data_IF_934899683093
#
_entry.id   IF_934899683093
#
_cell.length_a   1.000
_cell.length_b   1.000
_cell.length_c   1.000
_cell.angle_alpha   90.00
_cell.angle_beta   90.00
_cell.angle_gamma   90.00
#
_symmetry.space_group_name_H-M   'P 1'
#
loop_
_entity.id
_entity.type
_entity.pdbx_description
1 polymer ?
#
# COMPACT_ATOMS: atom_id res chain seq x y z
N UNK A 1 -10.96 -17.48 7.51
CA UNK A 1 -9.22 -17.84 7.22
C UNK A 1 -8.43 -17.13 6.22
N UNK A 2 -7.80 -15.90 6.46
CA UNK A 2 -7.63 -14.91 5.50
C UNK A 2 -6.07 -15.60 4.33
N UNK A 3 -6.01 -15.79 3.54
CA UNK A 3 -4.94 -16.30 2.56
C UNK A 3 -3.87 -15.24 2.52
N UNK A 4 -2.95 -15.82 3.00
CA UNK A 4 -1.20 -14.88 3.47
C UNK A 4 -1.05 -14.84 2.00
N UNK A 5 -0.44 -13.78 1.49
CA UNK A 5 -0.33 -13.47 0.18
C UNK A 5 1.19 -12.99 0.32
N UNK A 6 1.44 -13.51 -0.74
CA UNK A 6 2.98 -13.93 -1.54
C UNK A 6 3.16 -13.11 -2.37
N UNK A 7 4.48 -12.05 -2.13
CA UNK A 7 4.97 -11.26 -3.87
C UNK A 7 5.63 -11.98 -3.71
N UNK A 8 6.01 -12.30 -5.98
CA UNK A 8 7.24 -12.47 -5.86
C UNK A 8 7.69 -11.48 -7.08
N UNK A 9 9.02 -11.03 -6.93
CA UNK A 9 9.68 -9.94 -7.96
C UNK A 9 10.18 -10.80 -9.20
N UNK A 10 10.19 -10.74 -10.27
CA UNK A 10 10.34 -11.24 -11.57
C UNK A 10 11.65 -10.15 -12.08
N UNK A 11 12.97 -10.34 -11.90
CA UNK A 11 13.62 -9.29 -12.10
C UNK A 11 14.28 -10.15 -13.85
N UNK A 12 14.10 -9.57 -14.64
CA UNK A 12 14.54 -10.00 -15.88
C UNK A 12 16.10 -8.99 -16.42
N UNK A 13 16.99 -8.93 -15.58
CA UNK A 13 18.28 -8.64 -15.71
C UNK A 13 19.41 -9.25 -16.49
N UNK A 14 19.74 -8.81 -17.16
CA UNK A 14 21.49 -8.94 -17.97
C UNK A 14 22.33 -8.51 -16.77
N UNK A 15 23.25 -8.94 -16.31
CA UNK A 15 23.86 -8.43 -15.31
C UNK A 15 25.79 -8.80 -15.59
N UNK A 16 26.17 -7.87 -15.13
CA UNK A 16 27.75 -7.38 -15.20
C UNK A 16 28.99 -8.48 -14.40
N UNK A 17 29.80 -8.49 -15.01
CA UNK A 17 30.68 -9.35 -14.51
C UNK A 17 31.43 -9.46 -12.89
N UNK A 18 31.29 -7.79 -12.19
CA UNK A 18 31.69 -7.53 -10.59
C UNK A 18 30.32 -8.34 -9.84
N UNK A 19 28.76 -8.02 -10.34
CA UNK A 19 27.99 -8.64 -9.55
C UNK A 19 28.27 -10.80 -9.45
N UNK A 20 28.80 -11.01 -10.73
CA UNK A 20 29.25 -12.64 -10.88
C UNK A 20 30.21 -13.01 -9.93
N UNK A 21 31.10 -12.27 -9.51
CA UNK A 21 31.87 -12.28 -8.02
C UNK A 21 31.63 -12.76 -7.11
N UNK A 22 30.56 -11.70 -6.75
CA UNK A 22 30.19 -11.91 -5.30
C UNK A 22 29.33 -13.03 -5.46
N UNK A 23 28.22 -13.15 -6.21
CA UNK A 23 27.27 -14.81 -6.13
C UNK A 23 28.41 -16.24 -6.29
N UNK A 24 29.82 -15.98 -6.66
CA UNK A 24 30.27 -16.95 -5.98
C UNK A 24 31.37 -17.25 -5.14
N UNK A 25 30.69 -16.70 -3.83
CA UNK A 25 31.06 -16.47 -2.54
C UNK A 25 29.40 -17.04 -1.64
N UNK A 26 28.50 -16.80 -2.35
CA UNK A 26 26.75 -17.13 -1.87
C UNK A 26 26.89 -18.66 -2.69
N UNK A 27 27.78 -19.63 -3.20
CA UNK A 27 27.19 -21.10 -3.02
C UNK A 27 26.87 -22.01 -1.95
N UNK A 28 25.56 -21.77 -1.81
CA UNK A 28 25.19 -23.29 -2.17
C UNK A 28 23.03 -23.25 -2.20
N UNK A 29 22.94 -22.14 -2.04
CA UNK A 29 20.91 -22.43 -2.24
C UNK A 29 19.94 -22.02 -2.80
N UNK A 30 20.26 -21.48 -4.26
CA UNK A 30 19.37 -20.76 -4.84
C UNK A 30 20.01 -20.89 -6.35
N UNK A 31 19.58 -22.61 -6.77
CA UNK A 31 19.65 -22.85 -7.87
C UNK A 31 18.58 -23.40 -8.13
N UNK A 32 17.92 -22.85 -8.65
CA UNK A 32 15.81 -23.04 -9.10
C UNK A 32 15.84 -23.83 -10.84
N UNK A 33 16.82 -25.08 -10.90
CA UNK A 33 16.38 -25.89 -11.62
C UNK A 33 15.54 -26.66 -11.43
N UNK A 34 13.92 -26.32 -11.22
CA UNK A 34 12.61 -27.35 -11.46
C UNK A 34 12.13 -27.29 -9.69
N UNK A 35 12.49 -26.41 -8.81
CA UNK A 35 12.02 -26.26 -7.51
C UNK A 35 10.74 -26.00 -7.17
N UNK A 36 9.96 -26.61 -6.34
CA UNK A 36 8.58 -26.40 -5.98
C UNK A 36 8.43 -24.98 -4.75
N UNK A 37 7.18 -23.99 -5.41
CA UNK A 37 7.12 -22.85 -4.74
C UNK A 37 6.77 -22.91 -3.41
N UNK A 38 6.23 -24.01 -3.18
CA UNK A 38 5.04 -23.79 -1.56
C UNK A 38 5.91 -23.91 -0.55
N UNK A 39 7.28 -23.68 0.19
CA UNK A 39 7.82 -23.81 1.21
C UNK A 39 9.19 -22.79 0.80
N UNK A 40 9.03 -21.15 0.66
CA UNK A 40 9.77 -20.11 0.78
C UNK A 40 9.42 -19.66 1.72
N UNK A 41 10.27 -19.73 3.08
CA UNK A 41 9.92 -18.48 4.35
C UNK A 41 10.34 -16.74 4.14
N UNK A 42 11.32 -16.69 2.71
CA UNK A 42 12.05 -15.57 2.14
C UNK A 42 11.61 -15.54 0.31
N UNK A 43 10.67 -14.45 0.12
CA UNK A 43 10.31 -14.37 -1.35
C UNK A 43 11.64 -14.07 -2.13
N UNK A 44 11.94 -15.21 -2.71
CA UNK A 44 12.74 -15.29 -4.25
C UNK A 44 12.46 -14.11 -5.47
N UNK A 45 13.58 -13.53 -5.35
CA UNK A 45 13.54 -12.72 -7.18
C UNK A 45 13.25 -14.17 -7.59
N UNK A 46 12.77 -14.10 -8.98
CA UNK A 46 12.59 -15.09 -10.10
C UNK A 46 13.53 -14.81 -10.67
N UNK A 47 14.61 -14.78 -11.82
CA UNK A 47 15.55 -14.19 -12.42
C UNK A 47 15.33 -15.32 -13.61
N UNK A 48 14.72 -14.81 -14.90
CA UNK A 48 14.59 -15.35 -15.96
C UNK A 48 16.14 -14.53 -16.68
N UNK A 49 16.69 -15.40 -17.14
CA UNK A 49 18.09 -15.32 -18.07
C UNK A 49 17.87 -16.10 -19.18
N UNK A 50 18.29 -15.03 -20.30
CA UNK A 50 18.71 -16.14 -21.89
C UNK A 50 20.11 -16.95 -21.87
N UNK A 51 20.80 -16.75 -20.76
CA UNK A 51 22.22 -17.91 -20.65
C UNK A 51 21.63 -19.11 -19.95
N UNK A 52 20.10 -19.09 -19.19
CA UNK A 52 19.37 -20.37 -19.08
C UNK A 52 18.24 -20.36 -19.80
N UNK A 53 18.08 -20.69 -21.12
CA UNK A 53 17.03 -20.18 -21.89
C UNK A 53 16.07 -21.09 -21.30
N UNK A 54 14.67 -20.90 -22.12
CA UNK A 54 13.24 -21.33 -21.70
C UNK A 54 13.54 -22.99 -22.11
N UNK A 55 12.63 -24.13 -21.62
CA UNK A 55 12.67 -24.93 -22.05
C UNK A 55 12.28 -25.61 -23.42
N UNK A 56 11.00 -24.55 -23.55
CA UNK A 56 10.56 -24.56 -25.09
C UNK A 56 10.98 -23.38 -25.53
N UNK A 57 12.37 -22.77 -26.29
CA UNK A 57 12.61 -21.56 -26.67
C UNK A 57 11.04 -20.84 -27.86
N UNK A 58 10.46 -21.61 -28.47
CA UNK A 58 9.40 -20.44 -29.32
C UNK A 58 8.85 -20.12 -28.14
N UNK A 59 7.98 -21.13 -27.31
CA UNK A 59 7.13 -20.38 -25.96
C UNK A 59 7.40 -19.82 -25.02
N UNK A 60 9.07 -19.17 -24.92
CA UNK A 60 9.16 -18.06 -24.03
C UNK A 60 9.40 -18.68 -22.58
N UNK A 61 9.34 -18.48 -21.35
CA UNK A 61 9.20 -19.18 -20.66
C UNK A 61 7.96 -19.00 -20.00
N UNK A 62 7.45 -20.16 -19.37
CA UNK A 62 6.03 -20.62 -19.57
C UNK A 62 5.94 -20.80 -18.14
N UNK A 63 4.80 -20.28 -17.70
CA UNK A 63 4.31 -20.75 -16.34
C UNK A 63 2.99 -21.13 -16.17
N UNK A 64 2.83 -22.15 -14.92
CA UNK A 64 1.20 -22.87 -14.79
C UNK A 64 1.74 -24.48 -13.47
N UNK A 65 0.25 -24.99 -13.88
CA UNK A 65 0.78 -26.18 -12.89
C UNK A 65 1.91 -27.67 -13.44
N UNK A 66 1.55 -27.42 -15.03
CA UNK A 66 2.31 -28.63 -15.55
C UNK A 66 3.98 -28.64 -15.50
N UNK A 67 3.99 -30.12 -15.82
CA UNK A 67 5.41 -30.43 -15.92
C UNK A 67 6.27 -29.69 -16.65
N UNK A 68 5.92 -29.84 -17.70
CA UNK A 68 6.55 -28.97 -18.89
C UNK A 68 6.19 -27.74 -18.73
N UNK A 69 6.64 -27.09 -17.80
CA UNK A 69 6.40 -25.60 -17.42
C UNK A 69 8.05 -25.07 -16.90
N UNK A 70 8.43 -24.13 -17.57
CA UNK A 70 9.57 -23.39 -16.80
C UNK A 70 9.41 -23.28 -14.88
N UNK A 71 8.98 -22.28 -14.79
CA UNK A 71 7.90 -22.31 -13.47
C UNK A 71 6.69 -23.02 -13.41
N UNK A 72 6.47 -23.72 -12.24
CA UNK A 72 5.66 -24.54 -11.70
C UNK A 72 5.00 -23.95 -10.47
N UNK A 73 4.09 -23.13 -10.18
CA UNK A 73 2.79 -22.49 -9.46
C UNK A 73 1.65 -23.81 -9.40
N UNK A 74 1.76 -24.11 -8.09
CA UNK A 74 0.19 -25.37 -7.44
C UNK A 74 -0.43 -24.72 -6.98
N UNK A 75 -1.58 -24.44 -7.46
CA UNK A 75 -2.77 -23.43 -6.93
C UNK A 75 -3.77 -24.41 -8.16
N UNK A 76 -5.15 -24.44 -7.14
CA UNK A 76 -6.27 -24.48 -7.86
C UNK A 76 -6.75 -24.43 -8.95
N UNK A 77 -6.55 -23.09 -9.55
CA UNK A 77 -7.09 -22.15 -10.07
C UNK A 77 -5.57 -21.84 -11.30
N UNK A 78 -4.86 -22.69 -11.06
CA UNK A 78 -3.84 -22.18 -11.66
C UNK A 78 -3.94 -23.08 -13.19
N UNK A 79 -4.19 -23.38 -14.22
CA UNK A 79 -3.98 -23.72 -15.81
C UNK A 79 -2.69 -24.45 -16.06
N UNK A 80 -2.60 -25.96 -16.45
CA UNK A 80 -1.24 -26.85 -17.15
C UNK A 80 -0.55 -25.97 -17.19
N UNK A 81 -0.73 -24.86 -18.10
CA UNK A 81 -0.24 -23.58 -18.56
C UNK A 81 -0.97 -22.82 -18.74
N UNK A 82 -0.29 -21.72 -18.04
CA UNK A 82 -1.23 -20.04 -17.98
C UNK A 82 -0.76 -19.07 -18.39
N UNK A 83 0.52 -18.56 -18.34
CA UNK A 83 0.74 -18.01 -18.69
C UNK A 83 2.23 -17.89 -19.60
N UNK A 84 3.32 -17.32 -20.88
CA UNK A 84 4.14 -17.34 -21.11
C UNK A 84 5.08 -15.83 -20.79
N UNK A 85 5.97 -15.52 -20.71
CA UNK A 85 7.01 -14.18 -20.78
C UNK A 85 8.12 -14.33 -22.12
N UNK A 86 7.92 -13.76 -23.17
CA UNK A 86 8.36 -14.44 -24.31
C UNK A 86 8.77 -12.84 -25.11
N UNK A 87 9.19 -12.51 -26.11
CA UNK A 87 9.92 -11.50 -26.76
C UNK A 87 9.49 -11.24 -28.58
N UNK A 88 8.77 -10.50 -28.91
CA UNK A 88 8.52 -9.97 -30.11
C UNK A 88 9.58 -9.84 -30.88
N UNK A 89 9.92 -10.06 -32.56
CA UNK A 89 10.29 -10.32 -33.51
C UNK A 89 11.30 -9.14 -33.39
N UNK A 90 10.58 -7.77 -32.86
CA UNK A 90 11.46 -6.31 -32.63
C UNK A 90 12.16 -6.27 -31.51
N UNK A 91 12.32 -7.19 -30.65
CA UNK A 91 12.48 -7.32 -29.15
C UNK A 91 11.53 -7.04 -28.43
N UNK A 92 10.90 -6.44 -28.26
CA UNK A 92 9.85 -6.18 -27.33
C UNK A 92 9.41 -7.49 -26.05
N UNK A 93 9.73 -7.63 -24.92
CA UNK A 93 9.07 -8.11 -24.05
C UNK A 93 7.37 -8.46 -23.90
N UNK A 94 7.21 -9.86 -23.96
CA UNK A 94 5.91 -10.03 -24.26
C UNK A 94 4.93 -10.73 -23.06
N UNK A 95 3.88 -10.53 -22.37
CA UNK A 95 3.37 -11.16 -21.46
C UNK A 95 1.90 -12.68 -22.17
N UNK A 96 2.12 -13.40 -22.89
CA UNK A 96 1.11 -14.14 -23.09
C UNK A 96 0.14 -15.40 -22.59
N UNK A 97 -1.04 -14.70 -22.61
CA UNK A 97 -1.97 -15.43 -21.77
C UNK A 97 -1.96 -16.76 -22.41
N UNK A 98 -1.89 -18.23 -21.38
CA UNK A 98 -2.16 -19.41 -22.26
C UNK A 98 -3.20 -20.11 -21.06
N UNK A 99 -4.02 -19.87 -20.55
CA UNK A 99 -5.13 -20.16 -19.77
C UNK A 99 -6.17 -20.10 -20.59
N UNK A 100 -6.90 -20.53 -20.42
CA UNK A 100 -8.76 -20.28 -20.93
C UNK A 100 -9.43 -19.50 -19.99
N UNK A 101 -8.93 -19.92 -18.60
CA UNK A 101 -9.86 -18.45 -17.60
C UNK A 101 -9.28 -17.12 -17.80
N UNK A 102 -8.04 -16.87 -18.25
CA UNK A 102 -7.36 -15.52 -18.68
C UNK A 102 -5.91 -15.38 -17.62
N UNK A 103 -5.58 -14.50 -17.76
CA UNK A 103 -4.46 -13.90 -17.32
C UNK A 103 -4.51 -12.20 -16.30
N UNK A 104 -4.84 -12.48 -15.52
CA UNK A 104 -4.80 -10.54 -14.87
C UNK A 104 -3.71 -10.32 -14.44
N UNK A 105 -3.85 -8.79 -14.92
CA UNK A 105 -2.94 -7.84 -15.08
C UNK A 105 -3.16 -6.39 -14.74
N UNK A 106 -3.22 -6.35 -13.55
CA UNK A 106 -3.83 -4.74 -12.61
C UNK A 106 -5.21 -5.27 -12.84
N UNK A 107 -6.12 -4.36 -13.08
CA UNK A 107 -7.60 -4.81 -13.17
C UNK A 107 -8.02 -5.38 -14.09
N UNK A 108 -7.42 -5.67 -14.77
CA UNK A 108 -7.96 -6.40 -16.27
C UNK A 108 -7.63 -7.86 -16.76
N UNK A 109 -8.64 -8.27 -17.32
CA UNK A 109 -8.12 -9.97 -17.73
C UNK A 109 -7.55 -10.25 -19.39
N UNK A 110 -6.40 -10.48 -19.51
CA UNK A 110 -5.97 -10.93 -20.92
C UNK A 110 -7.18 -12.09 -20.88
N UNK A 111 -7.88 -11.67 -21.67
CA UNK A 111 -8.65 -12.94 -22.53
C UNK A 111 -8.00 -14.18 -23.33
N UNK A 112 -8.01 -15.50 -23.63
CA UNK A 112 -8.99 -16.07 -24.44
C UNK A 112 -8.42 -15.23 -26.24
N UNK A 113 -9.30 -14.21 -26.09
CA UNK A 113 -9.42 -13.47 -27.53
C UNK A 113 -8.30 -12.47 -27.70
N UNK A 114 -7.46 -12.42 -26.54
CA UNK A 114 -6.37 -10.88 -26.50
C UNK A 114 -5.41 -11.70 -25.82
N UNK A 115 -4.70 -12.78 -26.55
CA UNK A 115 -3.58 -13.40 -26.38
C UNK A 115 -2.27 -12.98 -25.85
N UNK A 116 -1.50 -11.57 -26.10
CA UNK A 116 -0.91 -11.04 -26.04
C UNK A 116 -0.62 -9.55 -25.64
N UNK A 117 -0.02 -9.30 -24.39
CA UNK A 117 0.49 -8.13 -23.74
C UNK A 117 1.48 -7.57 -23.74
N UNK A 118 2.01 -6.29 -24.64
CA UNK A 118 3.99 -5.63 -24.23
C UNK A 118 3.82 -4.91 -22.63
N UNK A 119 5.31 -5.75 -22.43
CA UNK A 119 5.89 -5.61 -21.14
C UNK A 119 6.95 -4.00 -21.39
N UNK A 120 6.42 -3.02 -21.60
CA UNK A 120 7.75 -2.21 -21.93
C UNK A 120 8.13 -1.82 -20.53
N UNK A 121 7.86 -1.63 -19.25
CA UNK A 121 9.16 -1.36 -18.26
C UNK A 121 8.33 -1.99 -17.50
N UNK A 122 7.32 -2.42 -17.29
CA UNK A 122 6.81 -3.30 -16.01
C UNK A 122 5.11 -3.72 -16.05
N UNK A 123 5.05 -4.62 -15.46
CA UNK A 123 3.74 -5.63 -15.58
C UNK A 123 3.65 -6.27 -14.22
N UNK A 124 2.34 -6.26 -13.74
CA UNK A 124 1.84 -7.00 -12.77
C UNK A 124 0.78 -8.19 -13.29
N UNK A 125 1.42 -9.72 -12.71
CA UNK A 125 0.67 -10.72 -13.56
C UNK A 125 0.35 -11.50 -11.88
N UNK A 126 -0.96 -12.05 -12.16
CA UNK A 126 -1.64 -12.77 -11.19
C UNK A 126 -2.04 -13.79 -11.28
N UNK A 127 -1.59 -14.70 -10.62
CA UNK A 127 -1.77 -16.57 -11.41
C UNK A 127 -2.25 -17.44 -10.42
N UNK A 128 -3.02 -17.34 -9.96
CA UNK A 128 -3.54 -18.15 -8.21
C UNK A 128 -3.45 -17.30 -7.29
N UNK A 129 -3.09 -17.56 -6.32
CA UNK A 129 -2.94 -16.67 -5.14
C UNK A 129 -1.36 -15.80 -4.91
N UNK A 130 -0.43 -15.69 -6.43
CA UNK A 130 0.98 -15.59 -6.33
C UNK A 130 0.58 -13.95 -7.11
N UNK A 131 1.19 -13.00 -6.94
CA UNK A 131 1.68 -11.79 -7.74
C UNK A 131 3.13 -11.83 -7.73
N UNK A 132 2.92 -11.61 -9.72
CA UNK A 132 4.52 -11.38 -9.89
C UNK A 132 4.90 -9.81 -10.29
N UNK A 133 5.65 -9.60 -10.05
CA UNK A 133 6.36 -8.09 -10.59
C UNK A 133 7.27 -8.13 -11.60
N UNK A 134 6.77 -7.93 -12.75
CA UNK A 134 7.38 -8.55 -13.83
C UNK A 134 8.08 -6.80 -14.23
N UNK A 135 9.48 -6.59 -14.15
CA UNK A 135 10.22 -5.37 -14.69
C UNK A 135 11.15 -5.49 -15.90
N UNK A 136 11.17 -4.93 -16.65
CA UNK A 136 11.81 -4.58 -17.93
C UNK A 136 13.06 -3.55 -17.46
N UNK A 137 14.37 -4.02 -17.30
CA UNK A 137 15.40 -3.15 -16.67
C UNK A 137 16.14 -2.74 -17.53
N UNK A 138 16.08 -1.56 -16.66
CA UNK A 138 17.00 -0.40 -17.33
C UNK A 138 18.44 -1.25 -17.83
N UNK A 139 18.67 -0.92 -19.29
CA UNK A 139 19.88 -1.70 -19.72
C UNK A 139 21.39 -0.78 -19.90
N UNK A 140 20.83 0.61 -19.66
CA UNK A 140 22.32 1.19 -19.63
C UNK A 140 23.79 0.94 -20.09
N UNK A 141 24.47 1.04 -19.60
CA UNK A 141 25.77 0.30 -20.46
C UNK A 141 25.69 -1.06 -21.29
N UNK A 142 24.93 -1.94 -20.65
CA UNK A 142 24.64 -3.03 -21.19
C UNK A 142 23.72 -3.07 -22.61
N UNK A 143 23.22 -2.37 -22.60
CA UNK A 143 22.34 -2.40 -24.02
C UNK A 143 22.88 -3.11 -25.25
N UNK A 144 23.90 -3.01 -25.72
CA UNK A 144 24.99 -3.38 -26.86
C UNK A 144 24.59 -5.57 -26.16
N UNK A 145 24.85 -5.74 -25.37
CA UNK A 145 25.35 -6.99 -25.39
C UNK A 145 23.89 -7.90 -24.96
N UNK A 146 23.16 -6.57 -24.57
CA UNK A 146 21.52 -7.27 -24.67
C UNK A 146 20.88 -7.35 -25.50
N UNK A 147 20.90 -6.58 -26.72
CA UNK A 147 20.68 -6.57 -28.29
C UNK A 147 21.27 -7.76 -29.15
N UNK A 148 22.86 -8.46 -28.74
CA UNK A 148 23.21 -9.30 -29.22
C UNK A 148 22.38 -10.77 -28.54
N UNK A 149 22.27 -10.92 -27.17
CA UNK A 149 21.92 -12.06 -26.91
C UNK A 149 20.51 -11.81 -27.26
N UNK A 150 19.19 -11.19 -27.69
CA UNK A 150 18.49 -11.21 -28.35
C UNK A 150 18.30 -11.59 -29.59
N UNK A 151 19.29 -11.47 -30.17
CA UNK A 151 19.39 -11.48 -31.63
C UNK A 151 19.43 -12.96 -31.76
N UNK A 152 20.73 -13.45 -31.14
CA UNK A 152 20.80 -14.93 -30.74
C UNK A 152 19.63 -15.76 -30.59
N UNK A 153 18.50 -15.37 -29.57
CA UNK A 153 17.97 -15.79 -29.15
C UNK A 153 16.62 -15.56 -30.37
N UNK A 154 15.83 -14.75 -31.05
CA UNK A 154 15.11 -14.64 -31.69
C UNK A 154 15.77 -15.69 -33.19
N UNK A 155 16.89 -15.22 -33.04
CA UNK A 155 17.76 -16.51 -34.21
C UNK A 155 17.04 -17.88 -34.42
N UNK A 156 17.16 -18.44 -32.71
CA UNK A 156 16.98 -19.79 -32.70
C UNK A 156 15.40 -19.81 -32.84
N UNK A 157 14.25 -18.88 -32.24
CA UNK A 157 12.93 -19.02 -32.02
C UNK A 157 12.94 -19.16 -34.21
N UNK A 158 13.14 -18.29 -34.57
CA UNK A 158 12.39 -18.90 -36.34
C UNK A 158 13.36 -19.65 -36.74
N UNK A 159 14.40 -20.60 -36.63
CA UNK A 159 15.03 -22.00 -37.10
C UNK A 159 14.17 -23.05 -36.18
N UNK A 160 13.33 -22.85 -35.26
CA UNK A 160 12.75 -23.66 -35.17
C UNK A 160 11.22 -23.51 -35.23
N UNK A 161 10.44 -23.24 -36.13
CA UNK A 161 9.50 -23.42 -36.70
C UNK A 161 8.37 -22.12 -35.40
N UNK A 162 9.09 -21.52 -35.11
CA UNK A 162 7.99 -21.11 -33.91
C UNK A 162 6.88 -19.75 -34.64
N UNK A 163 6.24 -19.25 -34.41
CA UNK A 163 5.22 -18.16 -35.18
C UNK A 163 5.81 -16.83 -34.09
N UNK A 164 6.12 -15.84 -34.17
CA UNK A 164 6.22 -14.97 -33.69
C UNK A 164 5.09 -14.27 -33.90
N UNK A 165 4.26 -13.91 -32.97
CA UNK A 165 2.98 -13.07 -32.73
C UNK A 165 2.59 -11.44 -33.41
N UNK A 166 2.44 -11.09 -34.44
CA UNK A 166 3.04 -10.16 -34.63
C UNK A 166 1.72 -8.82 -34.36
N UNK A 167 1.05 -8.97 -33.69
CA UNK A 167 -0.32 -8.74 -33.23
C UNK A 167 -0.21 -8.40 -31.53
N UNK A 168 0.72 -7.68 -31.24
CA UNK A 168 0.59 -7.14 -29.92
C UNK A 168 -0.36 -6.08 -29.70
N UNK A 169 -1.65 -6.15 -28.65
CA UNK A 169 -2.46 -5.41 -28.34
C UNK A 169 -1.93 -3.94 -27.45
N UNK A 170 -1.60 -2.97 -27.60
CA UNK A 170 -1.21 -2.08 -27.11
C UNK A 170 -2.28 -1.85 -25.93
N UNK A 171 -1.38 -1.39 -24.32
CA UNK A 171 -1.77 -1.33 -23.49
C UNK A 171 -3.35 -0.73 -23.14
N UNK A 172 -4.24 -1.20 -23.52
CA UNK A 172 -5.44 -0.41 -23.88
C UNK A 172 -5.67 0.97 -23.62
N UNK A 173 -5.46 1.99 -24.20
CA UNK A 173 -5.10 3.28 -23.83
C UNK A 173 -6.08 3.84 -22.68
N UNK A 174 -6.98 2.81 -22.35
CA UNK A 174 -8.07 2.71 -21.08
C UNK A 174 -7.30 3.20 -20.05
N UNK A 175 -6.05 2.56 -19.65
CA UNK A 175 -5.76 2.24 -18.28
C UNK A 175 -4.54 3.17 -18.18
N UNK A 176 -4.57 4.42 -18.82
CA UNK A 176 -3.83 5.75 -18.72
C UNK A 176 -4.34 6.85 -17.85
N UNK A 177 -3.45 7.85 -17.41
CA UNK A 177 -3.91 9.06 -16.76
C UNK A 177 -2.94 9.67 -17.00
N UNK A 178 -2.33 10.44 -17.90
CA UNK A 178 -1.29 11.71 -18.07
C UNK A 178 -0.44 10.05 -18.30
N UNK A 179 1.06 10.69 -17.68
CA UNK A 179 2.02 9.62 -17.75
C UNK A 179 1.76 8.27 -16.76
N UNK A 180 0.74 7.74 -15.79
CA UNK A 180 0.59 6.96 -15.19
C UNK A 180 -0.01 6.00 -16.10
N UNK A 181 0.23 4.90 -15.61
CA UNK A 181 -0.84 3.61 -15.95
C UNK A 181 -0.76 2.77 -15.02
N UNK A 182 -2.50 2.85 -14.67
CA UNK A 182 -3.10 2.45 -13.72
C UNK A 182 -3.17 0.83 -13.71
N UNK A 183 -3.03 0.23 -12.90
CA UNK A 183 -2.86 -1.51 -12.48
C UNK A 183 -3.86 -1.64 -11.31
N UNK A 184 -4.39 -2.17 -10.41
CA UNK A 184 -5.51 -2.77 -9.93
C UNK A 184 -6.50 -1.33 -8.53
N UNK A 185 -7.18 -1.65 -8.39
CA UNK A 185 -7.46 -0.94 -6.81
C UNK A 185 -6.86 -1.22 -6.11
N UNK A 186 -6.48 -0.49 -5.05
CA UNK A 186 -6.26 -0.25 -4.05
C UNK A 186 -7.68 -0.33 -2.96
N UNK A 187 -8.47 0.39 -2.80
CA UNK A 187 -9.79 0.84 -2.53
C UNK A 187 -10.92 1.71 -3.51
N UNK A 188 -12.10 1.72 -2.42
CA UNK A 188 -12.80 2.65 -3.01
C UNK A 188 -13.42 3.51 -1.70
N UNK A 189 -13.38 4.88 -1.56
CA UNK A 189 -14.16 5.28 -1.28
C UNK A 189 -15.37 6.12 -2.02
N UNK A 190 -15.44 7.20 -0.86
CA UNK A 190 -16.77 7.95 -1.31
C UNK A 190 -16.35 8.80 -2.88
N UNK A 191 -15.51 9.66 -2.32
CA UNK A 191 -14.72 10.57 -3.18
C UNK A 191 -14.33 10.09 -4.42
N UNK A 192 -13.88 8.59 -4.77
CA UNK A 192 -13.51 7.72 -5.97
C UNK A 192 -12.79 6.65 -5.75
N UNK A 193 -12.59 5.78 -6.77
CA UNK A 193 -11.35 4.79 -6.52
C UNK A 193 -9.71 5.12 -5.86
N UNK A 194 -9.23 4.39 -5.28
CA UNK A 194 -7.93 4.36 -5.08
C UNK A 194 -7.37 3.29 -5.70
N UNK A 195 -6.15 3.84 -6.57
CA UNK A 195 -5.33 2.67 -7.60
C UNK A 195 -3.96 2.77 -7.58
N UNK A 196 -3.46 1.74 -7.67
CA UNK A 196 -1.82 1.27 -7.70
C UNK A 196 -1.30 2.07 -9.06
N UNK A 197 -0.63 3.22 -9.06
CA UNK A 197 0.02 3.56 -10.14
C UNK A 197 1.09 3.41 -10.65
N UNK A 198 2.00 3.09 -11.70
CA UNK A 198 3.17 3.27 -12.17
C UNK A 198 3.60 4.03 -12.75
N UNK A 199 4.51 5.29 -12.48
CA UNK A 199 4.99 6.16 -13.60
C UNK A 199 6.46 5.29 -14.94
N UNK A 200 5.19 5.51 -15.93
CA UNK A 200 5.61 4.71 -17.30
C UNK A 200 7.12 5.35 -17.83
N UNK A 201 7.92 6.35 -16.93
CA UNK A 201 9.39 6.35 -17.36
C UNK A 201 10.24 6.20 -16.27
N UNK A 202 9.67 5.87 -15.02
CA UNK A 202 10.72 5.77 -13.82
C UNK A 202 10.40 4.46 -13.26
N UNK A 203 9.22 3.90 -14.00
CA UNK A 203 8.59 2.09 -13.13
C UNK A 203 8.45 2.50 -11.68
N UNK A 204 8.36 3.84 -10.72
CA UNK A 204 8.34 3.98 -9.57
C UNK A 204 6.53 3.75 -9.29
N UNK A 205 6.00 2.84 -7.91
CA UNK A 205 4.56 3.56 -7.94
C UNK A 205 4.42 4.51 -7.00
N UNK A 206 2.70 4.71 -7.12
CA UNK A 206 2.18 5.42 -6.52
C UNK A 206 0.92 5.43 -6.14
N UNK A 207 0.13 5.68 -5.05
CA UNK A 207 -1.15 5.92 -5.00
C UNK A 207 -1.93 6.56 -5.92
N UNK A 208 -3.19 6.50 -6.41
CA UNK A 208 -4.23 7.29 -7.59
C UNK A 208 -4.67 7.06 -7.26
N UNK A 209 -5.68 8.29 -6.14
CA UNK A 209 -7.51 8.96 -6.17
C UNK A 209 -7.69 9.32 -6.99
N UNK A 210 -8.35 8.62 -7.88
CA UNK A 210 -9.28 9.00 -9.32
C UNK A 210 -10.77 9.26 -9.14
N UNK A 211 -11.13 10.31 -8.79
CA UNK A 211 -12.37 10.93 -8.69
C UNK A 211 -13.58 10.64 -9.62
N UNK A 212 -14.72 10.72 -9.46
CA UNK A 212 -15.17 10.96 -10.00
C UNK A 212 -15.66 12.24 -10.84
N UNK A 213 -17.05 11.97 -11.89
CA UNK A 213 -16.90 13.12 -13.04
C UNK A 213 -17.57 13.39 -12.06
N UNK A 214 -18.67 13.21 -11.39
CA UNK A 214 -19.73 14.29 -10.94
C UNK A 214 -19.63 15.15 -9.67
N UNK A 215 -17.79 15.49 -9.43
CA UNK A 215 -16.91 15.87 -7.61
C UNK A 215 -15.70 16.05 -8.44
N UNK A 216 -15.24 16.50 -9.73
CA UNK A 216 -14.20 15.81 -10.35
C UNK A 216 -13.25 17.12 -10.11
N UNK A 217 -13.30 17.93 -10.02
CA UNK A 217 -12.36 19.53 -10.09
C UNK A 217 -12.00 19.85 -9.11
N UNK A 218 -13.26 20.37 -8.30
CA UNK A 218 -13.15 21.20 -6.79
C UNK A 218 -12.78 20.26 -6.16
N UNK A 219 -13.27 19.10 -5.32
CA UNK A 219 -12.57 18.18 -3.96
C UNK A 219 -11.40 17.88 -4.40
N UNK A 220 -10.86 17.10 -5.57
CA UNK A 220 -9.57 17.06 -6.09
C UNK A 220 -8.61 18.32 -6.12
N UNK A 221 -8.99 19.10 -6.34
CA UNK A 221 -8.46 20.80 -5.52
C UNK A 221 -8.68 20.93 -4.49
N UNK A 222 -8.96 21.26 -3.49
CA UNK A 222 -9.09 21.07 -2.54
C UNK A 222 -8.50 20.13 -1.56
N UNK A 223 -8.49 18.87 -1.89
CA UNK A 223 -7.42 17.79 -1.16
C UNK A 223 -6.54 18.19 -1.68
N UNK A 224 -5.73 18.63 -2.81
CA UNK A 224 -4.40 18.93 -3.23
C UNK A 224 -3.93 20.35 -2.56
N UNK A 225 -4.59 21.29 -2.76
CA UNK A 225 -4.77 22.63 -1.83
C UNK A 225 -3.88 21.94 -0.51
N UNK A 226 -4.56 21.20 0.07
CA UNK A 226 -4.47 20.87 1.67
C UNK A 226 -3.12 20.06 1.43
N UNK A 227 -3.18 19.08 0.48
CA UNK A 227 -2.04 17.90 0.97
C UNK A 227 -0.35 18.66 0.35
N UNK A 228 -0.70 19.57 -0.63
CA UNK A 228 0.45 19.93 -1.36
C UNK A 228 1.73 20.28 -0.66
N UNK A 229 1.70 21.10 0.20
CA UNK A 229 2.62 22.28 1.21
C UNK A 229 2.55 21.35 2.17
N UNK A 230 2.31 19.93 2.54
CA UNK A 230 2.48 19.34 4.05
C UNK A 230 3.98 18.11 3.52
N UNK A 231 4.97 18.23 4.28
CA UNK A 231 5.87 17.32 4.36
C UNK A 231 6.10 16.86 5.52
N UNK A 232 5.71 16.03 6.06
CA UNK A 232 6.17 15.09 7.48
C UNK A 232 6.16 13.74 7.19
N UNK A 233 7.61 12.86 7.85
CA UNK A 233 6.99 11.75 7.88
C UNK A 233 6.13 10.78 8.03
N UNK A 234 5.09 11.41 8.95
CA UNK A 234 4.23 10.67 9.48
C UNK A 234 2.45 10.80 8.66
N UNK A 235 3.27 11.90 7.32
CA UNK A 235 1.98 12.31 6.81
C UNK A 235 2.61 11.68 5.24
N UNK A 236 1.37 11.70 3.83
CA UNK A 236 1.47 10.94 2.99
C UNK A 236 2.06 12.21 2.03
N UNK A 237 2.96 11.62 1.66
CA UNK A 237 3.61 12.83 0.80
C UNK A 237 2.78 13.03 -0.73
N UNK A 238 2.22 14.27 -1.26
CA UNK A 238 2.03 14.49 -2.40
C UNK A 238 2.60 14.01 -3.29
N UNK A 239 2.37 14.03 -4.49
CA UNK A 239 3.26 13.66 -5.77
C UNK A 239 2.95 14.46 -7.16
N UNK A 240 1.84 14.62 -7.20
CA UNK A 240 1.14 15.03 -8.79
C UNK A 240 -0.13 15.27 -8.49
N UNK A 241 -0.76 15.99 -9.15
CA UNK A 241 -1.79 16.09 -9.44
C UNK A 241 -2.30 16.05 -11.65
N UNK A 242 -2.76 15.06 -11.67
CA UNK A 242 -3.25 14.84 -13.32
C UNK A 242 -4.63 14.77 -13.45
N UNK A 243 -4.88 15.54 -14.71
CA UNK A 243 -6.09 15.65 -15.48
C UNK A 243 -6.16 15.65 -16.22
N UNK A 244 -6.92 14.32 -16.75
CA UNK A 244 -7.53 13.97 -17.63
C UNK A 244 -8.02 14.20 -18.89
N UNK A 245 -8.02 13.88 -20.29
CA UNK A 245 -8.95 13.70 -20.97
C UNK A 245 -9.97 13.39 -20.49
N UNK A 246 -11.76 14.20 -20.70
CA UNK A 246 -13.09 13.59 -20.15
C UNK A 246 -12.82 14.30 -18.75
N UNK A 247 -12.19 15.23 -18.19
CA UNK A 247 -12.85 15.31 -16.92
C UNK A 247 -11.97 14.70 -15.66
N UNK A 248 -11.50 13.29 -16.24
CA UNK A 248 -10.93 12.86 -14.91
C UNK A 248 -9.57 13.64 -13.90
N UNK A 249 -10.27 13.75 -13.03
CA UNK A 249 -8.73 14.14 -11.74
C UNK A 249 -8.64 12.54 -11.22
N UNK A 250 -6.86 12.82 -11.16
CA UNK A 250 -5.98 11.78 -10.02
C UNK A 250 -5.52 12.36 -9.19
N UNK A 251 -5.57 12.46 -7.94
CA UNK A 251 -4.52 12.85 -6.96
C UNK A 251 -3.23 11.56 -6.44
N UNK A 252 -2.17 12.13 -6.70
CA UNK A 252 -1.02 11.11 -7.12
C UNK A 252 -0.65 11.37 -5.61
N UNK A 253 -0.50 10.20 -5.00
CA UNK A 253 0.71 10.18 -3.17
C UNK A 253 1.35 9.31 -3.74
N UNK A 254 2.46 9.20 -2.79
CA UNK A 254 3.59 8.05 -2.69
C UNK A 254 2.71 6.76 -1.91
N UNK A 255 3.22 5.82 -2.85
CA UNK A 255 2.73 4.42 -2.35
C UNK A 255 3.28 3.83 -1.39
N UNK A 256 2.66 3.95 -0.34
CA UNK A 256 2.67 2.79 1.05
C UNK A 256 2.78 1.49 0.42
N UNK A 257 3.45 0.82 1.03
CA UNK A 257 3.45 -1.08 0.88
C UNK A 257 2.65 -1.59 1.72
N UNK A 258 2.77 -1.23 3.12
CA UNK A 258 1.63 -1.69 3.99
C UNK A 258 0.76 -1.75 4.28
N UNK A 259 -0.35 -2.19 5.15
CA UNK A 259 -1.97 -2.10 5.16
C UNK A 259 -1.87 -1.26 6.00
N UNK A 260 -3.37 -1.11 5.85
CA UNK A 260 -3.36 -0.26 7.25
C UNK A 260 -3.11 -1.09 8.57
N UNK A 261 -3.36 -0.05 9.55
CA UNK A 261 -2.93 -0.42 11.14
C UNK A 261 -4.15 -1.88 11.17
N UNK A 262 -5.52 -1.85 10.97
CA UNK A 262 -6.21 -2.99 11.11
C UNK A 262 -5.41 -4.52 10.41
N UNK A 263 -4.78 -4.40 9.44
CA UNK A 263 -4.27 -5.68 9.23
C UNK A 263 -3.42 -5.91 9.66
N UNK A 264 -3.23 -5.80 11.10
CA UNK A 264 -1.77 -5.99 11.96
C UNK A 264 -1.94 -5.92 13.38
N UNK A 265 -1.62 -7.02 13.83
CA UNK A 265 -1.24 -7.44 15.51
C UNK A 265 -0.49 -6.58 15.78
N UNK A 266 -0.30 -5.20 16.64
CA UNK A 266 0.24 -4.93 17.21
C UNK A 266 0.31 -4.75 18.71
N UNK A 267 1.67 -5.42 19.35
CA UNK A 267 1.88 -5.23 21.02
C UNK A 267 1.24 -4.00 21.40
N UNK A 268 1.13 -3.93 22.70
CA UNK A 268 0.93 -3.11 23.26
C UNK A 268 1.97 -1.60 23.41
N UNK A 269 3.53 -2.02 23.32
CA UNK A 269 4.78 -1.23 22.83
C UNK A 269 4.55 -0.52 21.87
N UNK A 270 3.86 -1.65 20.72
CA UNK A 270 3.79 -1.40 19.30
C UNK A 270 2.83 -0.29 19.01
N UNK A 271 1.21 -0.22 19.88
CA UNK A 271 0.59 0.43 19.70
C UNK A 271 1.22 1.46 20.09
N UNK A 272 1.82 1.92 21.36
CA UNK A 272 1.93 3.17 21.49
C UNK A 272 2.90 4.09 20.56
N UNK A 273 3.74 3.50 19.88
CA UNK A 273 4.83 3.92 18.97
C UNK A 273 3.66 4.44 17.90
N UNK A 274 2.90 3.50 17.03
CA UNK A 274 1.66 4.22 16.30
C UNK A 274 1.29 5.47 16.97
N UNK A 275 0.45 5.15 17.93
CA UNK A 275 -0.20 6.46 18.68
C UNK A 275 0.90 7.67 18.92
N UNK A 276 2.00 7.73 19.40
CA UNK A 276 2.65 8.38 19.65
C UNK A 276 3.26 9.13 17.74
N UNK A 277 3.78 8.18 16.83
CA UNK A 277 3.64 8.82 15.59
C UNK A 277 2.32 9.54 15.08
N UNK A 278 1.12 8.71 15.36
CA UNK A 278 -0.10 9.89 14.73
C UNK A 278 -0.13 11.15 15.19
N UNK A 279 0.59 11.30 16.74
CA UNK A 279 0.40 12.53 17.22
C UNK A 279 1.11 13.40 16.84
N UNK A 280 2.41 12.99 16.42
CA UNK A 280 3.70 13.56 15.44
C UNK A 280 3.05 14.29 13.86
N UNK A 281 2.44 13.29 13.75
CA UNK A 281 1.66 13.48 12.32
C UNK A 281 0.59 14.99 12.59
N UNK A 282 -0.36 14.50 13.85
CA UNK A 282 -1.18 15.96 14.10
C UNK A 282 -0.91 16.90 14.42
N UNK A 283 0.15 17.22 15.25
CA UNK A 283 0.65 18.50 15.19
C UNK A 283 1.09 18.88 14.44
N UNK A 284 1.52 18.54 13.65
CA UNK A 284 2.44 19.11 12.31
C UNK A 284 1.31 19.73 11.61
N UNK A 285 0.23 18.90 11.30
CA UNK A 285 -1.18 19.87 10.11
C UNK A 285 -1.93 20.43 11.12
N UNK A 286 -2.31 20.22 12.09
CA UNK A 286 -2.54 20.95 14.08
C UNK A 286 -2.00 22.41 13.32
N UNK A 287 -0.85 22.50 13.73
CA UNK A 287 0.27 23.69 13.68
C UNK A 287 0.44 24.72 12.04
N UNK A 288 -0.39 23.54 11.24
CA UNK A 288 -0.67 24.90 9.42
C UNK A 288 -1.96 24.71 9.57
N UNK A 289 -2.40 24.54 10.94
CA UNK A 289 -4.38 25.11 11.01
C UNK A 289 -4.89 24.06 9.89
N UNK A 290 -4.75 23.26 9.97
CA UNK A 290 -5.44 21.92 8.78
C UNK A 290 -5.86 21.31 9.96
N UNK A 291 -7.37 20.83 10.08
CA UNK A 291 -8.10 19.91 11.09
C UNK A 291 -8.45 18.35 9.50
N UNK A 292 -7.55 17.37 9.98
CA UNK A 292 -7.56 15.91 9.11
C UNK A 292 -9.22 15.51 9.13
N UNK A 293 -9.84 15.93 9.91
CA UNK A 293 -11.70 15.36 9.69
C UNK A 293 -12.09 13.92 9.80
N UNK A 294 -10.89 12.88 9.32
CA UNK A 294 -11.26 11.77 8.96
C UNK A 294 -10.31 10.72 9.98
N UNK A 295 -9.94 10.98 10.76
CA UNK A 295 -8.55 10.07 11.29
C UNK A 295 -9.48 9.04 11.84
N UNK A 296 -8.94 7.41 11.62
CA UNK A 296 -9.88 5.80 12.05
C UNK A 296 -8.47 5.38 11.28
N UNK A 297 -8.45 3.85 12.04
CA UNK A 297 -7.56 2.97 11.50
C UNK A 297 -7.72 2.67 10.09
N UNK A 298 -8.54 2.61 9.45
CA UNK A 298 -8.44 2.41 8.02
C UNK A 298 -7.88 3.65 7.08
N UNK A 299 -7.25 4.72 7.73
CA UNK A 299 -6.58 6.15 7.33
C UNK A 299 -5.01 6.67 8.10
N UNK A 300 -4.74 5.20 8.71
CA UNK A 300 -3.41 4.83 9.48
C UNK A 300 -2.94 3.83 8.31
N UNK A 301 -1.53 3.91 7.46
CA UNK A 301 -0.99 3.05 6.86
C UNK A 301 0.50 2.76 7.57
N UNK A 302 0.68 1.31 7.61
CA UNK A 302 2.16 0.93 7.83
C UNK A 302 2.86 1.11 6.94
N UNK A 303 3.95 2.07 6.96
CA UNK A 303 4.95 2.09 6.48
C UNK A 303 6.15 1.80 6.06
N UNK A 304 6.62 1.10 7.31
CA UNK A 304 7.81 0.34 7.49
C UNK A 304 7.57 -0.39 8.56
N UNK A 305 7.48 -2.03 8.88
CA UNK A 305 7.58 -2.58 10.15
C UNK A 305 9.05 -2.53 11.00
N UNK A 306 9.92 -2.75 10.60
CA UNK A 306 11.29 -2.52 11.19
C UNK A 306 12.10 -1.49 10.52
N UNK A 307 12.36 -0.49 10.90
CA UNK A 307 11.90 -0.13 12.17
C UNK A 307 10.40 0.30 11.76
N UNK A 308 9.28 0.20 13.29
CA UNK A 308 7.73 0.52 13.17
C UNK A 308 7.93 2.02 12.36
N UNK A 309 7.39 2.10 11.59
CA UNK A 309 6.80 3.76 11.01
C UNK A 309 5.24 3.48 10.19
N UNK A 310 4.61 4.62 10.48
CA UNK A 310 3.03 4.98 10.01
C UNK A 310 2.93 6.42 9.83
N UNK A 311 1.86 6.17 8.67
CA UNK A 311 1.83 7.01 7.87
C UNK A 311 -0.21 7.39 8.05
N UNK A 312 -0.36 9.00 8.43
CA UNK A 312 -1.69 9.01 7.94
C UNK A 312 -2.10 9.84 6.64
N UNK A 313 -3.07 8.91 6.34
CA UNK A 313 -3.58 9.07 4.49
C UNK A 313 -4.90 9.59 4.41
N UNK A 314 -5.26 9.85 3.45
CA UNK A 314 -6.82 10.46 2.73
C UNK A 314 -6.99 11.92 3.80
N UNK A 315 -6.91 12.37 2.75
CA UNK A 315 -7.26 14.26 3.22
C UNK A 315 -8.47 15.02 2.76
N UNK A 316 -9.29 13.72 2.20
CA UNK A 316 -10.41 14.05 1.32
C UNK A 316 -11.53 14.99 2.10
N UNK A 317 -11.31 14.57 3.57
CA UNK A 317 -12.78 15.44 4.33
C UNK A 317 -11.61 16.31 5.65
N UNK A 318 -10.30 16.87 5.10
CA UNK A 318 -9.74 17.83 5.72
C UNK A 318 -9.90 19.38 4.98
N UNK A 319 -9.63 20.11 6.05
CA UNK A 319 -10.34 21.24 5.97
C UNK A 319 -9.33 22.88 6.92
N UNK A 320 -9.35 23.74 6.92
CA UNK A 320 -8.48 25.03 7.18
C UNK A 320 -9.53 25.48 8.17
N UNK A 321 -8.82 25.31 9.64
CA UNK A 321 -9.36 25.98 11.08
C UNK A 321 -9.98 26.97 10.53
N UNK A 322 -11.80 27.49 10.75
CA UNK A 322 -12.46 28.53 10.62
C UNK A 322 -13.44 28.17 9.37
N UNK A 323 -12.98 27.33 8.38
CA UNK A 323 -13.94 26.53 7.37
C UNK A 323 -14.55 25.90 7.40
N UNK A 324 -15.21 25.53 8.76
CA UNK A 324 -15.51 24.33 9.31
C UNK A 324 -17.04 24.46 9.20
N UNK A 325 -17.53 24.68 8.09
CA UNK A 325 -18.88 24.35 7.79
C UNK A 325 -19.93 23.27 8.14
N UNK A 326 -19.33 22.23 7.72
CA UNK A 326 -20.04 20.85 8.00
C UNK A 326 -19.45 19.84 7.96
N UNK A 327 -18.96 19.32 8.77
CA UNK A 327 -18.34 17.85 9.60
C UNK A 327 -18.57 16.84 8.68
N UNK A 328 -17.94 16.39 7.75
CA UNK A 328 -17.75 15.42 6.83
C UNK A 328 -17.25 13.71 6.99
N UNK A 329 -16.60 13.94 7.88
CA UNK A 329 -16.04 12.50 8.07
C UNK A 329 -16.66 11.49 8.82
N UNK A 330 -16.17 10.20 9.31
CA UNK A 330 -16.83 9.12 9.98
C UNK A 330 -17.57 9.17 10.72
N UNK A 331 -18.50 8.92 11.10
CA UNK A 331 -19.50 9.01 12.00
C UNK A 331 -19.28 8.76 13.33
N UNK A 332 -19.01 7.25 13.35
CA UNK A 332 -18.27 6.30 14.03
C UNK A 332 -16.87 6.85 15.39
N UNK A 333 -16.44 7.51 14.32
CA UNK A 333 -15.15 8.86 15.34
C UNK A 333 -15.46 9.69 15.48
N UNK A 334 -16.40 10.41 15.26
CA UNK A 334 -16.54 12.06 15.73
C UNK A 334 -16.79 12.24 17.17
N UNK A 335 -16.39 13.39 17.17
CA UNK A 335 -16.34 13.87 18.67
C UNK A 335 -17.59 14.79 19.08
N UNK A 336 -17.82 14.75 20.47
CA UNK A 336 -19.11 14.69 20.93
C UNK A 336 -19.66 16.14 20.80
N UNK A 337 -18.92 17.44 20.19
CA UNK A 337 -19.52 18.49 19.52
C UNK A 337 -19.82 18.65 18.31
N UNK A 338 -19.39 17.60 17.46
CA UNK A 338 -19.70 17.10 16.03
C UNK A 338 -21.02 17.35 15.79
N UNK A 339 -21.79 16.02 17.03
CA UNK A 339 -23.26 15.62 16.95
C UNK A 339 -23.89 16.31 17.79
N UNK A 340 -23.72 17.10 18.27
CA UNK A 340 -24.51 18.19 19.37
C UNK A 340 -24.88 19.64 18.55
N UNK A 341 -23.53 19.51 17.14
CA UNK A 341 -23.26 20.33 16.22
C UNK A 341 -22.97 21.97 16.62
N UNK A 342 -22.03 21.80 17.47
CA UNK A 342 -21.20 23.07 17.90
C UNK A 342 -20.14 23.18 17.07
N UNK A 343 -19.71 24.33 17.37
CA UNK A 343 -18.34 24.77 16.67
C UNK A 343 -17.45 23.60 17.09
N UNK A 344 -16.21 23.40 15.84
CA UNK A 344 -15.08 22.64 16.28
C UNK A 344 -13.87 23.22 15.80
N UNK A 345 -12.60 22.23 16.51
CA UNK A 345 -11.42 22.95 16.10
C UNK A 345 -10.67 21.65 15.95
N UNK A 346 -9.47 21.77 16.15
CA UNK A 346 -8.77 20.44 15.54
C UNK A 346 -8.49 19.63 17.03
N UNK A 347 -9.25 19.64 17.44
CA UNK A 347 -9.64 18.46 19.15
C UNK A 347 -10.28 17.58 18.65
N UNK A 348 -11.02 17.69 17.46
CA UNK A 348 -11.87 16.76 17.12
C UNK A 348 -11.20 15.60 16.17
N UNK A 349 -10.04 15.35 15.76
CA UNK A 349 -8.61 14.65 15.31
C UNK A 349 -8.10 14.07 16.79
N UNK A 350 -8.09 14.39 17.75
CA UNK A 350 -7.34 13.91 19.07
C UNK A 350 -8.47 13.17 19.91
N UNK A 351 -9.93 13.40 19.49
CA UNK A 351 -11.04 12.19 19.90
C UNK A 351 -11.14 11.24 19.13
N UNK A 352 -11.05 11.54 17.59
CA UNK A 352 -10.84 10.17 16.86
C UNK A 352 -9.85 9.75 17.12
N UNK A 353 -8.19 10.05 16.77
CA UNK A 353 -7.06 9.02 17.40
C UNK A 353 -7.05 8.24 18.68
N UNK A 354 -7.98 8.83 19.89
CA UNK A 354 -8.12 8.22 21.21
C UNK A 354 -9.10 7.45 20.74
N UNK A 355 -10.27 7.12 20.07
CA UNK A 355 -11.26 5.91 19.15
C UNK A 355 -10.39 5.23 18.89
N UNK A 356 -9.65 5.38 18.14
CA UNK A 356 -8.19 4.60 17.04
C UNK A 356 -7.45 3.88 18.15
N UNK A 357 -7.13 4.42 19.27
CA UNK A 357 -5.62 3.93 19.87
C UNK A 357 -7.11 2.82 20.94
N UNK A 358 -8.38 2.97 21.28
CA UNK A 358 -8.70 1.93 22.04
C UNK A 358 -9.04 0.67 20.81
N UNK A 359 -9.18 0.90 19.25
CA UNK A 359 -9.41 -0.44 18.40
C UNK A 359 -8.05 -0.55 18.91
N UNK A 360 -6.64 0.00 18.34
CA UNK A 360 -5.48 -0.29 18.68
C UNK A 360 -4.86 -1.57 19.96
N UNK A 361 -5.49 -1.26 20.64
CA UNK A 361 -5.73 -1.66 21.88
C UNK A 361 -6.84 -2.96 22.39
N UNK A 362 -7.77 -3.25 20.80
CA UNK A 362 -8.65 -4.11 21.27
C UNK A 362 -9.38 -4.20 22.32
N UNK A 363 -9.65 -3.25 22.74
CA UNK A 363 -10.72 -2.53 23.71
C UNK A 363 -12.06 -1.56 23.19
N UNK A 364 -11.70 -1.55 22.05
CA UNK A 364 -12.81 -0.35 21.51
C UNK A 364 -14.42 -1.05 21.98
N UNK A 365 -15.13 -0.13 22.22
CA UNK A 365 -16.55 -0.64 22.20
C UNK A 365 -17.43 -0.98 21.17
N UNK A 366 -16.70 -2.54 20.33
CA UNK A 366 -17.37 -2.73 19.30
C UNK A 366 -18.54 -3.79 19.44
N UNK A 367 -18.72 -4.55 20.51
CA UNK A 367 -19.37 -5.62 20.52
C UNK A 367 -20.77 -4.89 20.71
N UNK A 368 -21.24 -4.01 21.31
CA UNK A 368 -22.60 -3.44 20.94
C UNK A 368 -22.86 -2.51 19.88
N UNK A 369 -23.94 -3.57 19.18
CA UNK A 369 -24.36 -3.83 17.62
C UNK A 369 -24.87 -2.14 18.02
N UNK A 370 -25.29 -1.56 18.41
CA UNK A 370 -25.75 -0.43 18.60
C UNK A 370 -24.77 0.57 18.12
N UNK A 371 -23.19 0.39 17.97
CA UNK A 371 -22.19 1.53 18.14
C UNK A 371 -21.55 0.83 16.20
N UNK A 372 -21.93 0.18 15.99
CA UNK A 372 -21.15 -0.12 14.45
C UNK A 372 -21.95 0.85 13.65
N UNK A 373 -22.60 1.54 13.31
CA UNK A 373 -23.04 2.89 12.74
C UNK A 373 -22.37 4.01 13.72
N UNK A 374 -22.00 4.22 14.47
CA UNK A 374 -21.06 5.30 15.61
C UNK A 374 -22.59 5.77 16.20
N UNK A 375 -21.84 7.02 17.33
CA UNK A 375 -23.43 7.86 18.14
C UNK A 375 -24.19 8.58 17.17
N UNK A 376 -25.31 7.72 17.62
CA UNK A 376 -26.80 8.35 17.50
C UNK A 376 -27.98 9.00 18.29
N UNK A 377 -28.70 10.19 17.90
CA UNK A 377 -29.06 10.68 19.38
C UNK A 377 -29.78 10.15 20.46
N UNK A 378 -29.98 8.64 19.87
CA UNK A 378 -30.95 8.06 21.27
C UNK A 378 -29.65 6.90 21.87
N UNK A 379 -28.13 7.15 21.76
CA UNK A 379 -27.36 5.91 21.88
C UNK A 379 -26.05 6.92 22.86
N UNK A 380 -25.97 7.94 22.32
CA UNK A 380 -24.93 8.91 23.06
C UNK A 380 -24.34 9.09 24.24
N UNK A 381 -24.99 8.68 25.19
CA UNK A 381 -24.89 8.59 26.56
C UNK A 381 -24.35 7.32 26.65
N UNK A 382 -24.87 6.33 26.49
CA UNK A 382 -24.20 5.13 26.52
C UNK A 382 -23.04 5.11 25.54
N UNK A 383 -23.07 5.33 24.61
CA UNK A 383 -21.77 5.07 24.10
C UNK A 383 -20.59 5.72 24.46
N UNK A 384 -20.76 7.25 25.15
CA UNK A 384 -19.66 7.99 26.04
C UNK A 384 -19.54 6.89 27.32
N UNK A 385 -20.68 6.45 27.79
CA UNK A 385 -20.04 5.56 29.05
C UNK A 385 -19.37 4.43 28.52
N UNK A 386 -19.97 3.82 27.49
CA UNK A 386 -19.10 2.27 27.17
C UNK A 386 -17.11 2.88 26.84
N UNK A 387 -17.03 3.87 26.16
CA UNK A 387 -16.19 4.44 25.81
C UNK A 387 -15.31 5.01 27.30
N UNK A 388 -15.79 5.48 28.51
CA UNK A 388 -15.43 5.60 29.51
C UNK A 388 -14.78 4.78 30.17
N UNK A 389 -15.73 3.26 30.07
CA UNK A 389 -15.41 1.69 30.07
C UNK A 389 -14.12 1.48 29.79
N UNK A 390 -13.95 1.79 28.54
CA UNK A 390 -13.06 0.86 28.06
C UNK A 390 -11.41 1.39 28.07
N UNK A 391 -11.55 2.83 28.18
CA UNK A 391 -10.11 3.55 28.56
C UNK A 391 -9.78 3.64 30.03
N UNK A 392 -10.52 2.84 31.00
CA UNK A 392 -10.36 2.37 32.48
C UNK A 392 -10.40 0.85 32.54
N UNK A 393 -9.60 0.14 31.80
CA UNK A 393 -9.45 -1.47 31.87
C UNK A 393 -8.52 -1.25 32.31
N UNK A 394 -8.24 -2.35 32.81
CA UNK A 394 -6.75 -2.32 33.64
C UNK A 394 -5.82 -3.17 32.33
N UNK A 395 -6.07 -3.21 31.18
CA UNK A 395 -5.10 -3.32 30.20
C UNK A 395 -4.29 -1.88 29.76
N UNK A 396 -5.19 -0.80 30.31
CA UNK A 396 -5.15 0.43 29.86
C UNK A 396 -4.32 1.13 30.89
N UNK A 397 -4.32 0.50 31.90
CA UNK A 397 -3.14 1.24 33.23
C UNK A 397 -2.42 2.29 32.84
N UNK A 398 -1.25 1.64 31.88
CA UNK A 398 -0.20 2.65 31.08
C UNK A 398 -0.60 3.86 30.35
N UNK A 399 -1.76 4.19 29.79
CA UNK A 399 -2.38 4.74 29.00
C UNK A 399 -3.94 5.41 29.41
N UNK A 400 -3.96 4.89 30.48
CA UNK A 400 -5.47 5.78 30.95
C UNK A 400 -5.15 7.10 31.09
N UNK A 401 -4.38 7.99 31.46
CA UNK A 401 -4.43 9.21 31.65
C UNK A 401 -4.09 9.79 30.38
N UNK A 402 -3.44 9.21 29.52
CA UNK A 402 -3.80 9.86 28.03
C UNK A 402 -4.74 10.43 26.94
N UNK A 403 -5.75 8.35 27.34
CA UNK A 403 -7.01 8.28 26.64
C UNK A 403 -7.98 9.11 27.49
N UNK A 404 -8.09 9.04 28.84
CA UNK A 404 -8.78 10.20 29.32
C UNK A 404 -8.97 11.93 29.46
N UNK A 405 -7.79 12.14 28.64
CA UNK A 405 -7.68 13.44 28.36
C UNK A 405 -8.17 13.53 26.78
N UNK A 406 -7.66 12.93 26.12
CA UNK A 406 -7.90 12.79 24.70
C UNK A 406 -9.41 12.46 24.22
N UNK A 407 -9.84 11.49 25.36
CA UNK A 407 -11.28 11.01 25.00
C UNK A 407 -12.27 12.52 25.68
N UNK A 408 -12.19 13.28 26.22
CA UNK A 408 -12.64 14.01 27.05
C UNK A 408 -13.72 14.46 26.05
N UNK A 409 -14.95 14.70 26.88
CA UNK A 409 -16.08 15.15 26.45
C UNK A 409 -16.17 16.72 25.95
N UNK A 410 -15.91 17.31 26.55
CA UNK A 410 -15.19 18.93 26.53
C UNK A 410 -14.25 18.97 25.81
N UNK A 411 -14.33 19.89 24.73
CA UNK A 411 -12.96 19.70 23.56
C UNK A 411 -12.39 20.77 24.30
N UNK A 412 -12.89 21.57 25.54
CA UNK A 412 -11.94 22.69 26.16
C UNK A 412 -10.63 22.24 26.90
N UNK A 413 -11.20 20.93 27.66
CA UNK A 413 -10.42 20.43 28.79
C UNK A 413 -9.51 18.99 28.21
N UNK A 414 -10.13 18.81 26.57
CA UNK A 414 -9.45 18.14 25.69
C UNK A 414 -7.83 18.44 25.26
N UNK A 415 -6.74 17.47 25.67
CA UNK A 415 -5.48 17.79 25.21
C UNK A 415 -5.32 18.02 23.43
N UNK A 416 -4.62 18.96 23.24
CA UNK A 416 -3.99 19.08 21.66
C UNK A 416 -2.71 17.66 22.02
N UNK A 417 -2.56 17.31 20.31
CA UNK A 417 -1.85 16.78 20.02
C UNK A 417 0.11 16.99 20.84
N UNK A 418 -0.28 18.24 21.12
CA UNK A 418 1.26 18.79 21.94
C UNK A 418 1.59 18.44 23.08
N UNK A 419 0.28 18.59 23.47
CA UNK A 419 -0.34 18.16 25.47
C UNK A 419 0.15 16.89 25.39
N UNK A 420 -0.79 15.95 24.71
CA UNK A 420 -0.06 14.35 23.89
C UNK A 420 1.31 13.75 24.25
N UNK A 421 2.00 14.36 23.24
CA UNK A 421 3.20 14.39 23.28
C UNK A 421 4.07 14.75 24.10
N UNK A 422 3.90 15.75 25.03
CA UNK A 422 4.91 15.92 26.04
C UNK A 422 4.34 14.97 27.47
N UNK A 423 3.05 14.63 27.41
CA UNK A 423 3.10 13.52 28.34
C UNK A 423 3.49 12.00 27.97
N UNK A 424 3.75 11.40 26.99
CA UNK A 424 4.54 10.67 26.49
C UNK A 424 6.17 10.52 27.02
N UNK A 425 6.90 11.90 26.46
CA UNK A 425 7.76 12.20 26.88
C UNK A 425 8.18 11.81 27.96
N UNK A 426 7.73 13.01 29.23
CA UNK A 426 7.73 13.10 30.52
C UNK A 426 7.97 11.37 31.17
N UNK A 427 6.73 10.62 30.49
CA UNK A 427 6.77 9.43 31.03
C UNK A 427 7.57 8.31 30.62
N UNK A 428 8.26 8.41 29.61
CA UNK A 428 9.39 8.11 29.21
C UNK A 428 10.67 8.53 29.95
N UNK A 429 11.02 9.55 29.63
CA UNK A 429 12.20 10.56 30.80
C UNK A 429 11.99 10.13 32.36
N UNK A 430 10.85 9.81 32.98
CA UNK A 430 11.09 9.48 34.28
C UNK A 430 11.33 8.01 34.77
N UNK A 431 10.89 7.26 33.14
CA UNK A 431 11.58 5.57 33.28
C UNK A 431 13.11 5.47 33.00
N UNK A 432 13.30 6.40 31.81
CA UNK A 432 14.99 6.78 32.38
C UNK A 432 15.55 6.83 33.49
N UNK A 433 15.47 7.14 34.15
CA UNK A 433 15.87 7.89 35.39
C UNK A 433 15.78 7.13 36.64
N UNK A 434 14.38 6.33 36.43
CA UNK A 434 14.02 5.07 37.50
C UNK A 434 15.13 4.45 37.03
N UNK A 435 15.36 3.72 36.10
CA UNK A 435 16.02 2.76 35.65
C UNK A 435 17.89 2.91 36.25
N UNK A 436 18.01 4.24 35.78
CA UNK A 436 19.33 4.85 35.84
C UNK A 436 19.73 4.66 37.66
N UNK A 437 18.56 5.05 38.34
CA UNK A 437 19.30 5.39 39.64
C UNK A 437 18.66 3.54 40.43
N UNK A 438 18.57 2.55 39.63
CA UNK A 438 18.23 1.38 40.28
C UNK A 438 19.39 0.94 39.74
N UNK A 439 20.28 1.04 38.51
CA UNK A 439 21.57 1.06 38.51
C UNK A 439 22.52 1.03 39.06
N UNK A 440 22.87 2.38 39.71
CA UNK A 440 23.73 2.94 40.64
C UNK A 440 23.19 2.41 41.89
N UNK A 441 22.04 1.84 42.42
CA UNK A 441 21.67 0.96 43.51
C UNK A 441 22.29 -0.16 43.90
N UNK A 442 22.76 -0.78 42.78
CA UNK A 442 23.28 -2.42 42.73
C UNK A 442 24.83 -2.39 42.75
N UNK A 443 25.05 -1.07 42.51
CA UNK A 443 26.92 -0.81 42.32
C UNK A 443 27.25 -0.59 44.01
#
# INVERSE_FOLDING_TARGET
MADDLEFAVLDLHAMNVETARAINNFTNESRLLGGRLDRIEHLPAIRLSLFVPPRQIPQGFVFGSGESCDVRIFSNDVAERHFAITFQSNGLLLLQNKSTTGTVTGDFTLSYLEQTLVIEHFLMIRCGNIHFEATAPNRGQYQSLYQSNLNSYLGCIFTGGGTIDSHATPIRARNRIGRYIVLWRLGKGDSGKVSLLVDKHTGHFYAGKIFRRSHNADECHGEMNILYPLFHENIVRYVDRVCGLNDVCCLVTEYLRGHNILRHNFSEASALIVLRQCLQGLQYIHSCGIIHGDIKPANIMVRTRMPLRVCIVDFGDATREGETANYQGTQEFAAPEIWNKEPYDSKVDIWALGLTALELFDVYPADDRDFLAGPRPGNRERFLFAVRKAYNTPRLDFARTLLSYMLHEDPRERWTARDCLLAIEEAQGNLKERNLLMEDSDS
#
